data_IF_720990598514
#
_entry.id   IF_720990598514
#
_cell.length_a   1.000
_cell.length_b   1.000
_cell.length_c   1.000
_cell.angle_alpha   90.00
_cell.angle_beta   90.00
_cell.angle_gamma   90.00
#
_symmetry.space_group_name_H-M   'P 1'
#
loop_
_entity.id
_entity.type
_entity.pdbx_description
1 polymer ?
#
# COMPACT_ATOMS: atom_id res chain seq x y z
N UNK A 1 7.51 -16.22 -23.78
CA UNK A 1 7.01 -15.48 -22.45
C UNK A 1 6.14 -17.17 -22.23
N UNK A 2 5.94 -17.76 -21.23
CA UNK A 2 5.00 -18.69 -21.12
C UNK A 2 3.48 -18.13 -20.81
N UNK A 3 2.27 -19.09 -21.66
CA UNK A 3 0.95 -18.55 -21.51
C UNK A 3 0.73 -18.29 -19.44
N UNK A 4 1.26 -19.88 -18.96
CA UNK A 4 1.32 -19.90 -17.90
C UNK A 4 1.47 -18.35 -16.64
N UNK A 5 3.06 -17.74 -16.91
CA UNK A 5 3.25 -16.33 -16.44
C UNK A 5 2.19 -15.83 -16.63
N UNK A 6 1.41 -15.29 -17.69
CA UNK A 6 0.79 -14.19 -18.09
C UNK A 6 -0.85 -14.77 -17.52
N UNK A 7 -1.39 -15.98 -17.01
CA UNK A 7 -2.39 -16.26 -16.02
C UNK A 7 -1.99 -15.96 -14.62
N UNK A 8 -0.83 -16.17 -14.20
CA UNK A 8 -0.55 -15.82 -12.63
C UNK A 8 -0.81 -14.67 -12.37
N UNK A 9 -0.04 -13.75 -13.62
CA UNK A 9 -0.11 -12.42 -12.86
C UNK A 9 -1.28 -11.38 -13.12
N UNK A 10 -2.44 -12.06 -14.91
CA UNK A 10 -3.71 -11.74 -14.24
C UNK A 10 -4.77 -12.01 -13.33
N UNK A 11 -4.84 -13.74 -12.79
CA UNK A 11 -4.91 -13.87 -11.58
C UNK A 11 -4.76 -12.83 -10.30
N UNK A 12 -3.24 -12.79 -10.24
CA UNK A 12 -2.81 -12.16 -8.77
C UNK A 12 -2.94 -10.28 -8.90
N UNK A 13 -3.60 -10.01 -10.13
CA UNK A 13 -3.87 -8.41 -10.67
C UNK A 13 -5.52 -8.52 -9.88
N UNK A 14 -6.11 -9.34 -10.43
CA UNK A 14 -7.60 -9.63 -9.97
C UNK A 14 -8.04 -9.51 -8.83
N UNK A 15 -7.54 -10.38 -8.43
CA UNK A 15 -7.09 -10.84 -6.46
C UNK A 15 -7.36 -9.44 -6.46
N UNK A 16 -6.36 -9.08 -6.40
CA UNK A 16 -5.46 -7.17 -5.72
C UNK A 16 -6.91 -6.30 -5.98
N UNK A 17 -7.36 -6.73 -7.11
CA UNK A 17 -8.51 -5.79 -7.65
C UNK A 17 -9.45 -5.78 -6.06
N UNK A 18 -9.83 -7.02 -6.91
CA UNK A 18 -10.87 -7.34 -5.93
C UNK A 18 -10.99 -7.19 -4.00
N UNK A 19 -9.47 -7.03 -3.79
CA UNK A 19 -9.43 -6.64 -2.20
C UNK A 19 -9.18 -5.56 -2.27
N UNK A 20 -8.72 -4.82 -3.31
CA UNK A 20 -8.99 -3.24 -3.17
C UNK A 20 -10.77 -3.08 -2.63
N UNK A 21 -11.39 -3.57 -3.76
CA UNK A 21 -12.58 -2.88 -3.29
C UNK A 21 -13.34 -3.07 -2.40
N UNK A 22 -13.27 -4.38 -1.99
CA UNK A 22 -13.46 -4.82 -0.68
C UNK A 22 -13.06 -4.14 0.09
N UNK A 23 -11.83 -3.43 0.86
CA UNK A 23 -11.00 -2.80 1.36
C UNK A 23 -11.54 -1.36 1.52
N UNK A 24 -11.58 -0.88 0.16
CA UNK A 24 -12.54 0.76 -0.11
C UNK A 24 -13.51 0.62 0.82
N UNK A 25 -14.57 -0.53 0.62
CA UNK A 25 -15.82 -0.12 1.18
C UNK A 25 -15.90 -0.43 2.79
N UNK A 26 -14.93 -1.70 3.04
CA UNK A 26 -14.58 -1.49 4.72
C UNK A 26 -14.44 -0.22 5.26
N UNK A 27 -13.43 0.23 4.72
CA UNK A 27 -12.88 1.74 5.13
C UNK A 27 -14.02 3.00 5.30
N UNK A 28 -14.85 2.66 4.17
CA UNK A 28 -15.84 3.98 4.59
C UNK A 28 -16.74 3.40 5.70
N UNK A 29 -16.79 2.91 5.44
CA UNK A 29 -17.69 1.75 7.00
C UNK A 29 -17.32 2.29 8.49
N UNK A 30 -15.48 2.21 8.36
CA UNK A 30 -15.49 2.64 9.35
C UNK A 30 -15.27 3.90 9.70
N UNK A 31 -15.28 5.11 8.98
CA UNK A 31 -14.98 6.28 8.22
C UNK A 31 -16.50 7.06 9.29
N UNK A 32 -17.72 6.18 8.75
CA UNK A 32 -18.71 6.59 9.59
C UNK A 32 -19.33 6.33 11.32
N UNK A 33 -18.08 5.50 11.58
CA UNK A 33 -17.96 4.84 13.07
C UNK A 33 -17.36 5.96 13.79
N UNK A 34 -16.04 6.78 12.66
CA UNK A 34 -14.99 7.16 13.79
C UNK A 34 -14.35 6.63 14.33
N UNK A 35 -13.92 5.14 13.30
CA UNK A 35 -12.64 4.39 13.49
C UNK A 35 -11.55 4.48 12.51
N UNK A 36 -10.38 3.89 12.60
CA UNK A 36 -8.84 4.43 11.82
C UNK A 36 -9.39 3.82 10.36
N UNK A 37 -8.88 4.73 9.28
CA UNK A 37 -9.79 4.39 7.96
C UNK A 37 -8.84 3.29 7.34
N UNK A 38 -7.78 3.41 8.02
CA UNK A 38 -6.34 2.31 7.50
C UNK A 38 -6.82 0.61 8.11
N UNK A 39 -7.16 0.55 9.52
CA UNK A 39 -6.64 -0.17 10.19
C UNK A 39 -7.90 -0.88 11.05
N UNK A 40 -9.58 0.26 10.94
CA UNK A 40 -10.60 -0.15 11.70
C UNK A 40 -10.10 -0.11 13.21
N UNK A 41 -9.26 0.19 13.53
CA UNK A 41 -9.13 0.42 15.22
C UNK A 41 -9.76 1.97 15.93
N UNK A 42 -10.13 1.33 16.79
CA UNK A 42 -10.38 2.91 17.67
C UNK A 42 -9.45 3.83 17.98
N UNK A 43 -9.90 4.80 17.35
CA UNK A 43 -9.51 6.09 17.58
C UNK A 43 -9.01 6.86 19.09
N UNK A 44 -7.77 6.62 19.27
CA UNK A 44 -7.53 7.16 20.35
C UNK A 44 -7.22 8.37 20.85
N UNK A 45 -6.00 8.64 21.67
CA UNK A 45 -5.81 9.97 21.59
C UNK A 45 -4.94 10.49 21.13
N UNK A 46 -4.18 9.44 20.30
CA UNK A 46 -2.91 9.52 19.41
C UNK A 46 -3.25 9.77 17.64
N UNK A 47 -4.05 9.84 17.55
CA UNK A 47 -5.22 9.89 16.40
C UNK A 47 -4.36 10.98 15.79
N UNK A 48 -4.32 10.42 14.29
CA UNK A 48 -3.43 11.83 13.57
C UNK A 48 -4.47 11.67 12.33
N UNK A 49 -4.44 13.44 12.00
CA UNK A 49 -5.23 13.07 10.63
C UNK A 49 -4.12 13.20 9.20
N UNK A 50 -4.45 12.80 8.31
CA UNK A 50 -3.64 12.57 7.17
C UNK A 50 -4.28 13.05 5.93
N UNK A 51 -3.82 13.71 4.95
CA UNK A 51 -4.52 14.83 3.85
C UNK A 51 -4.42 13.24 2.88
N UNK A 52 -5.77 12.48 2.30
CA UNK A 52 -5.79 11.91 1.12
C UNK A 52 -5.36 13.03 0.25
N UNK A 53 -4.03 12.82 -0.50
CA UNK A 53 -3.71 12.75 -1.40
C UNK A 53 -3.89 12.21 -2.68
N UNK A 54 -5.01 11.53 -2.51
CA UNK A 54 -5.30 10.87 -3.86
C UNK A 54 -6.94 10.94 -4.26
N UNK A 55 -7.87 11.46 -3.76
CA UNK A 55 -9.02 12.34 -3.73
C UNK A 55 -9.05 13.66 -3.27
N UNK A 56 -9.30 14.87 -4.36
CA UNK A 56 -10.02 15.60 -4.46
C UNK A 56 -10.30 16.55 -3.22
N UNK A 57 -9.20 18.02 -3.26
CA UNK A 57 -9.47 18.69 -2.46
C UNK A 57 -9.75 18.29 -1.10
N UNK A 58 -8.99 18.89 0.26
CA UNK A 58 -9.24 18.91 1.41
C UNK A 58 -10.02 17.73 2.44
N UNK A 59 -10.08 16.78 1.75
CA UNK A 59 -10.35 15.31 2.71
C UNK A 59 -9.08 15.31 3.41
N UNK A 60 -9.42 15.00 4.51
CA UNK A 60 -8.66 14.63 6.19
C UNK A 60 -9.17 12.98 6.65
N UNK A 61 -8.25 12.57 6.36
CA UNK A 61 -8.93 10.53 6.96
C UNK A 61 -8.12 10.66 8.21
N UNK A 62 -8.52 10.37 9.40
CA UNK A 62 -8.04 10.00 10.71
C UNK A 62 -7.69 8.70 10.51
N UNK A 63 -6.24 8.39 10.98
CA UNK A 63 -5.62 7.40 11.56
C UNK A 63 -4.99 6.71 12.73
N UNK A 64 -4.83 5.52 12.78
CA UNK A 64 -4.33 5.02 14.18
C UNK A 64 -3.16 5.33 14.31
N UNK A 65 -2.63 5.56 15.60
CA UNK A 65 -0.85 5.91 15.77
C UNK A 65 -0.06 4.78 15.44
N UNK A 66 -0.61 3.11 15.68
CA UNK A 66 -0.14 2.42 14.68
C UNK A 66 0.25 2.47 13.58
N UNK A 67 -0.79 2.94 12.62
CA UNK A 67 -1.02 2.82 11.21
C UNK A 67 -0.29 4.05 10.71
N UNK A 68 0.04 5.07 11.90
CA UNK A 68 1.11 6.01 11.21
C UNK A 68 2.44 5.76 11.73
N UNK A 69 3.42 4.50 12.31
CA UNK A 69 4.00 4.19 12.43
C UNK A 69 4.57 3.13 11.17
N UNK A 70 3.44 2.23 10.96
CA UNK A 70 3.51 1.43 10.16
C UNK A 70 3.48 2.05 8.81
N UNK A 71 2.88 3.17 8.33
CA UNK A 71 3.46 4.02 7.18
C UNK A 71 5.22 4.47 6.81
N UNK A 72 5.42 4.92 8.21
CA UNK A 72 6.73 4.79 8.17
C UNK A 72 7.45 3.94 8.31
N UNK A 73 6.98 3.13 8.58
CA UNK A 73 8.26 1.71 8.02
C UNK A 73 7.70 1.04 6.86
N UNK A 74 6.49 1.23 5.90
CA UNK A 74 6.93 0.81 4.89
C UNK A 74 7.17 1.88 4.08
N UNK A 75 7.36 3.05 3.74
CA UNK A 75 8.32 3.82 3.51
C UNK A 75 9.68 3.53 3.29
N UNK A 76 10.15 2.98 4.54
CA UNK A 76 11.34 2.25 4.56
C UNK A 76 11.50 1.18 3.83
N UNK A 77 9.99 0.22 4.04
CA UNK A 77 11.08 -1.27 3.27
C UNK A 77 10.91 -1.00 1.63
N UNK A 78 9.87 0.02 1.21
CA UNK A 78 9.89 0.49 -0.31
C UNK A 78 11.25 1.41 -0.89
N UNK A 79 11.82 1.77 0.28
CA UNK A 79 12.92 2.35 -0.03
C UNK A 79 13.96 1.24 -0.18
N UNK A 80 13.98 0.40 0.77
CA UNK A 80 14.98 -1.13 0.19
C UNK A 80 14.83 -1.72 -0.85
N UNK A 81 13.40 -2.12 -1.22
CA UNK A 81 13.22 -3.15 -1.98
C UNK A 81 13.66 -2.43 -3.41
N UNK A 82 13.27 -1.27 -3.81
CA UNK A 82 14.23 -0.19 -4.69
C UNK A 82 15.41 -0.19 -4.89
N UNK A 83 16.04 -0.12 -3.57
CA UNK A 83 17.61 -0.29 -3.57
C UNK A 83 18.11 -1.45 -4.17
N UNK A 84 17.69 -2.97 -3.62
CA UNK A 84 18.21 -3.89 -4.07
C UNK A 84 17.29 -4.32 -5.34
N UNK A 85 16.30 -3.82 -5.69
CA UNK A 85 15.93 -3.93 -7.55
C UNK A 85 17.00 -3.01 -8.04
N UNK A 86 17.77 -2.21 -7.76
CA UNK A 86 18.78 -1.51 -8.57
C UNK A 86 19.95 -2.29 -8.70
N UNK A 87 20.51 -2.61 -7.85
CA UNK A 87 21.63 -3.82 -7.40
C UNK A 87 21.31 -5.02 -8.02
N UNK A 88 20.05 -5.51 -8.09
CA UNK A 88 19.81 -6.54 -8.97
C UNK A 88 20.15 -6.09 -10.79
N UNK A 89 19.43 -5.25 -11.30
CA UNK A 89 19.53 -4.52 -12.26
C UNK A 89 21.10 -4.13 -12.62
N UNK A 90 22.01 -3.53 -11.98
CA UNK A 90 22.99 -3.58 -12.38
C UNK A 90 23.70 -4.19 -12.37
N UNK A 91 23.87 -5.72 -11.60
CA UNK A 91 24.50 -7.13 -11.67
C UNK A 91 23.91 -7.58 -13.29
N UNK A 92 22.65 -7.69 -13.34
CA UNK A 92 22.07 -8.06 -14.82
C UNK A 92 22.73 -7.48 -15.96
N UNK A 93 23.19 -6.17 -16.04
CA UNK A 93 23.68 -5.56 -17.15
C UNK A 93 25.15 -5.47 -17.25
N UNK A 94 25.93 -5.79 -15.90
CA UNK A 94 27.26 -6.18 -16.10
C UNK A 94 27.50 -7.58 -16.18
N UNK A 95 26.73 -8.62 -16.20
CA UNK A 95 26.70 -10.26 -16.36
C UNK A 95 26.49 -10.12 -17.95
N UNK A 96 25.48 -9.32 -18.52
CA UNK A 96 25.35 -9.41 -20.03
C UNK A 96 26.37 -8.84 -20.95
N UNK A 97 27.18 -8.15 -20.09
CA UNK A 97 28.31 -7.34 -20.98
C UNK A 97 29.79 -7.88 -20.66
N UNK A 98 29.93 -9.20 -20.34
CA UNK A 98 30.66 -10.32 -19.77
C UNK A 98 30.52 -11.24 -20.88
#
# INVERSE_FOLDING_TARGET
MSKIGFLVIAFTALVLMVLSVWRERRSEGWRSRGLCHQCGAHLGADAKSVPLRIMSRGNTVRICGGCAKERHIQRWMLASFALVALIALAIWWSLQRS
#
